data_IF_825104226088
#
_entry.id   IF_825104226088
#
_cell.length_a   1.000
_cell.length_b   1.000
_cell.length_c   1.000
_cell.angle_alpha   90.00
_cell.angle_beta   90.00
_cell.angle_gamma   90.00
#
_symmetry.space_group_name_H-M   'P 1'
#
loop_
_entity.id
_entity.type
_entity.pdbx_description
1 polymer ?
#
# COMPACT_ATOMS: atom_id res chain seq x y z
N UNK A 1 -16.15 3.18 15.97
CA UNK A 1 -15.88 2.75 14.73
C UNK A 1 -15.57 3.13 13.76
N UNK A 2 -16.09 4.67 13.65
CA UNK A 2 -15.54 5.74 12.88
C UNK A 2 -13.94 5.61 12.55
N UNK A 3 -13.37 5.63 13.61
CA UNK A 3 -12.17 5.32 13.25
C UNK A 3 -11.55 4.72 11.77
N UNK A 4 -11.84 3.57 12.47
CA UNK A 4 -12.16 2.28 11.03
C UNK A 4 -11.96 3.04 9.55
N UNK A 5 -12.71 3.86 9.31
CA UNK A 5 -13.47 4.35 8.55
C UNK A 5 -12.35 5.21 7.84
N UNK A 6 -12.45 6.03 9.12
CA UNK A 6 -11.47 6.82 8.66
C UNK A 6 -10.10 6.84 8.10
N UNK A 7 -9.24 5.35 8.75
CA UNK A 7 -8.59 5.09 8.53
C UNK A 7 -8.63 4.67 7.24
N UNK A 8 -9.42 4.32 6.42
CA UNK A 8 -9.88 3.18 5.51
C UNK A 8 -9.70 4.28 3.98
N UNK A 9 -10.60 5.66 4.31
CA UNK A 9 -10.23 6.52 3.36
C UNK A 9 -8.57 7.43 3.66
N UNK A 10 -8.30 7.41 4.20
CA UNK A 10 -6.72 8.41 4.72
C UNK A 10 -5.67 7.10 4.45
N UNK A 11 -5.29 5.55 4.27
CA UNK A 11 -4.73 4.57 3.52
C UNK A 11 -4.92 4.80 2.18
N UNK A 12 -5.99 4.73 1.43
CA UNK A 12 -6.39 5.07 0.50
C UNK A 12 -5.82 6.02 -0.80
N UNK A 13 -5.99 7.35 0.05
CA UNK A 13 -5.23 8.68 0.23
C UNK A 13 -3.81 8.66 0.48
N UNK A 14 -3.45 8.14 1.07
CA UNK A 14 -1.49 7.94 1.08
C UNK A 14 -1.38 7.37 0.02
N UNK A 15 -2.20 5.72 -0.15
CA UNK A 15 -1.76 5.18 -1.51
C UNK A 15 -1.85 6.01 -2.93
N UNK A 16 -2.79 6.77 -3.38
CA UNK A 16 -3.08 7.71 -4.47
C UNK A 16 -1.54 8.41 -4.50
N UNK A 17 -1.12 8.97 -3.87
CA UNK A 17 -0.40 9.89 -3.42
C UNK A 17 0.91 9.73 -3.38
N UNK A 18 1.61 8.32 -2.84
CA UNK A 18 2.24 7.91 -2.67
C UNK A 18 2.81 7.38 -4.07
N UNK A 19 1.49 6.71 -4.73
CA UNK A 19 1.99 6.12 -6.60
C UNK A 19 1.81 6.89 -7.18
N UNK A 20 1.16 8.37 -7.02
CA UNK A 20 1.38 9.54 -8.40
C UNK A 20 2.69 10.24 -7.91
N UNK A 21 3.22 10.39 -6.83
CA UNK A 21 4.20 10.93 -6.59
C UNK A 21 5.95 9.95 -7.20
N UNK A 22 5.60 8.66 -6.75
CA UNK A 22 6.59 7.73 -7.03
C UNK A 22 6.32 7.80 -8.71
N UNK A 23 5.46 7.70 -9.13
CA UNK A 23 5.17 7.87 -11.07
C UNK A 23 5.85 9.21 -12.19
N UNK A 24 5.71 10.58 -11.21
CA UNK A 24 5.98 11.31 -11.84
C UNK A 24 7.90 11.86 -11.67
N UNK A 25 8.21 10.38 -10.29
CA UNK A 25 9.71 10.75 -10.42
C UNK A 25 10.59 9.61 -11.23
N UNK A 26 9.23 9.05 -12.21
CA UNK A 26 9.45 7.49 -13.06
C UNK A 26 9.83 6.01 -11.90
N UNK A 27 9.34 5.97 -10.73
CA UNK A 27 9.44 5.04 -10.16
C UNK A 27 11.06 4.75 -9.61
N UNK A 28 11.91 5.73 -9.08
CA UNK A 28 13.03 5.49 -8.46
C UNK A 28 12.93 4.48 -7.96
N UNK A 29 14.23 3.30 -8.04
CA UNK A 29 14.28 2.55 -6.70
C UNK A 29 15.31 3.10 -5.83
N UNK A 30 14.86 2.82 -4.28
CA UNK A 30 14.90 3.24 -3.58
C UNK A 30 16.89 2.82 -3.10
N UNK A 31 16.99 2.05 -3.35
CA UNK A 31 18.56 2.01 -3.71
C UNK A 31 18.69 0.32 -4.30
N UNK A 32 20.04 0.70 -4.65
CA UNK A 32 20.89 -0.09 -5.67
C UNK A 32 20.77 -1.63 -5.64
N UNK A 33 20.41 -2.31 -4.29
CA UNK A 33 19.87 -3.45 -3.49
C UNK A 33 18.73 -3.94 -3.66
N UNK A 34 17.50 -2.85 -4.04
CA UNK A 34 16.17 -3.01 -3.98
C UNK A 34 16.09 -2.84 -5.38
N UNK A 35 14.40 -3.69 -5.70
CA UNK A 35 14.39 -3.91 -7.26
C UNK A 35 13.06 -3.19 -7.43
N UNK A 36 12.19 -2.63 -6.39
CA UNK A 36 10.95 -1.91 -6.06
C UNK A 36 11.33 -0.42 -5.49
N UNK A 37 10.25 0.53 -6.33
CA UNK A 37 10.30 1.77 -5.79
C UNK A 37 9.87 1.95 -4.41
N UNK A 38 9.58 3.30 -4.10
CA UNK A 38 9.34 4.21 -3.00
C UNK A 38 7.78 4.18 -2.51
N UNK A 39 7.13 4.61 -3.98
CA UNK A 39 5.40 4.15 -3.16
C UNK A 39 5.37 2.50 -2.26
N UNK A 40 6.22 1.70 -2.57
CA UNK A 40 6.21 0.46 -1.94
C UNK A 40 6.28 0.50 -0.68
N UNK A 41 7.28 1.24 -0.09
CA UNK A 41 7.86 1.54 1.01
C UNK A 41 6.74 2.42 2.18
N UNK A 42 6.17 3.85 1.24
CA UNK A 42 5.48 4.43 2.06
C UNK A 42 3.91 3.78 1.76
N UNK A 43 3.63 3.22 1.05
CA UNK A 43 2.41 2.52 1.51
C UNK A 43 2.13 1.56 2.42
N UNK A 44 3.47 0.62 2.31
CA UNK A 44 3.64 -0.26 3.74
C UNK A 44 3.96 0.29 4.85
N UNK A 45 4.83 1.33 5.29
CA UNK A 45 4.84 2.22 6.18
C UNK A 45 3.74 2.52 7.33
N UNK A 46 2.64 3.07 5.99
CA UNK A 46 1.73 3.61 6.99
C UNK A 46 0.82 2.33 7.36
N UNK A 47 0.63 1.19 6.50
CA UNK A 47 -0.44 0.43 6.40
C UNK A 47 0.08 -0.56 8.22
N UNK A 48 1.52 -0.46 8.40
CA UNK A 48 2.06 -0.78 9.40
C UNK A 48 1.55 0.07 10.63
N UNK A 49 1.80 1.48 10.45
CA UNK A 49 1.61 2.66 11.48
C UNK A 49 0.31 2.31 11.91
N UNK A 50 -0.98 2.06 10.95
CA UNK A 50 -2.31 1.91 11.52
C UNK A 50 -2.25 0.77 12.09
N UNK A 51 -1.74 -0.40 11.85
CA UNK A 51 -1.97 -1.71 12.63
C UNK A 51 -1.44 -1.90 13.94
N UNK A 52 -0.15 -0.60 14.02
CA UNK A 52 0.57 -0.61 15.30
C UNK A 52 -0.47 0.18 16.30
N UNK A 53 -1.33 1.24 15.53
CA UNK A 53 -2.31 1.67 16.16
C UNK A 53 -3.40 1.04 16.58
N UNK A 54 -3.89 0.01 16.22
CA UNK A 54 -5.18 -0.65 16.43
C UNK A 54 -4.54 -2.03 17.28
N UNK A 55 -3.69 -2.27 17.29
CA UNK A 55 -2.87 -3.10 18.58
C UNK A 55 -3.18 -2.31 19.60
N UNK A 56 -2.64 -0.94 19.56
CA UNK A 56 -2.62 0.18 20.77
C UNK A 56 -4.24 0.34 21.46
N UNK A 57 -5.11 -0.14 20.71
CA UNK A 57 -6.80 0.56 21.46
C UNK A 57 -5.98 -1.28 22.71
N UNK A 58 -6.70 -0.11 23.64
CA UNK A 58 -7.09 -1.61 24.94
C UNK A 58 -8.45 -1.52 24.60
N UNK A 59 -8.40 -2.71 23.54
CA UNK A 59 -10.10 -3.26 23.89
C UNK A 59 -10.20 -4.51 24.54
N UNK A 60 -11.04 -4.28 25.50
CA UNK A 60 -11.32 -5.32 26.45
C UNK A 60 -12.09 -6.63 26.60
N UNK A 61 -12.65 -6.40 25.22
CA UNK A 61 -13.18 -7.41 24.43
C UNK A 61 -12.63 -8.05 23.48
N UNK A 62 -12.40 -9.76 23.70
CA UNK A 62 -11.40 -10.04 22.37
C UNK A 62 -12.50 -9.98 21.26
N UNK A 63 -13.62 -10.45 21.02
CA UNK A 63 -14.72 -10.80 20.03
C UNK A 63 -14.87 -9.56 19.35
N UNK A 64 -14.63 -8.28 20.08
CA UNK A 64 -14.66 -6.88 19.18
C UNK A 64 -13.45 -6.49 18.56
N UNK A 65 -12.22 -7.25 19.13
CA UNK A 65 -10.91 -6.57 18.55
C UNK A 65 -11.15 -7.86 17.69
N UNK A 66 -11.57 -8.71 17.60
CA UNK A 66 -11.55 -9.56 16.75
C UNK A 66 -12.13 -9.07 15.49
N UNK A 67 -13.51 -8.41 15.50
CA UNK A 67 -14.20 -7.68 14.47
C UNK A 67 -13.55 -6.63 13.91
N UNK A 68 -12.57 -5.66 14.73
CA UNK A 68 -11.90 -5.20 14.07
C UNK A 68 -10.74 -5.23 13.51
N UNK A 69 -10.03 -6.01 13.91
CA UNK A 69 -9.16 -7.23 12.54
C UNK A 69 -9.71 -7.15 11.61
N UNK A 70 -10.67 -7.92 11.85
CA UNK A 70 -11.48 -8.21 10.50
C UNK A 70 -11.78 -7.27 9.44
N UNK A 71 -12.20 -6.18 10.33
CA UNK A 71 -12.43 -4.65 9.14
C UNK A 71 -10.69 -4.41 8.25
N UNK A 72 -9.74 -4.27 9.59
CA UNK A 72 -8.50 -3.78 8.97
C UNK A 72 -8.08 -4.99 7.89
N UNK A 73 -8.40 -5.63 7.99
CA UNK A 73 -7.74 -6.42 6.69
C UNK A 73 -8.53 -6.70 5.72
N UNK A 74 -9.76 -6.05 5.70
CA UNK A 74 -10.21 -5.82 4.26
C UNK A 74 -9.88 -4.38 3.41
N UNK A 75 -8.91 -3.13 4.68
CA UNK A 75 -8.75 -1.81 4.55
C UNK A 75 -7.30 -2.14 3.28
N UNK A 76 -6.37 -3.45 4.03
CA UNK A 76 -5.19 -3.76 3.75
C UNK A 76 -5.60 -4.66 1.85
N UNK A 77 -6.37 -5.61 2.35
CA UNK A 77 -6.86 -5.98 0.83
C UNK A 77 -7.19 -5.24 -0.15
N UNK A 78 -7.91 -3.99 0.12
CA UNK A 78 -8.85 -3.05 -0.90
C UNK A 78 -7.60 -1.67 -1.12
N UNK A 79 -6.49 -1.49 -0.17
CA UNK A 79 -5.62 -0.63 -0.41
C UNK A 79 -4.39 -1.52 -1.45
N UNK A 80 -4.11 -2.56 -1.24
CA UNK A 80 -3.20 -3.37 -1.86
C UNK A 80 -3.45 -3.61 -3.31
N UNK A 81 -4.78 -4.39 -3.62
CA UNK A 81 -5.52 -4.67 -4.73
C UNK A 81 -5.62 -3.05 -5.58
N UNK A 82 -5.81 -1.98 -4.88
CA UNK A 82 -5.95 -0.52 -5.71
C UNK A 82 -4.51 -0.15 -5.83
N UNK A 83 -3.80 -0.58 -5.28
CA UNK A 83 -2.00 -0.22 -5.67
C UNK A 83 -1.78 -0.99 -7.34
N UNK A 84 -2.19 -2.75 -7.38
CA UNK A 84 -2.23 -3.26 -8.47
C UNK A 84 -2.55 -2.85 -9.33
N UNK A 85 -3.96 -2.49 -9.38
CA UNK A 85 -4.70 -1.91 -10.25
C UNK A 85 -4.18 -0.76 -10.83
N UNK A 86 -3.54 0.34 -10.07
CA UNK A 86 -3.36 1.34 -10.74
C UNK A 86 -2.09 1.00 -11.84
N UNK A 87 -0.91 0.21 -11.16
CA UNK A 87 -0.03 -0.66 -11.87
C UNK A 87 -0.46 -1.11 -13.20
N UNK A 88 -1.20 -1.86 -12.84
CA UNK A 88 -1.75 -2.79 -14.62
C UNK A 88 -2.54 -1.67 -15.62
N UNK A 89 -3.28 -0.44 -14.79
CA UNK A 89 -3.83 0.96 -15.47
C UNK A 89 -3.17 1.40 -16.41
N UNK A 90 -1.57 1.77 -15.67
CA UNK A 90 -0.62 2.85 -16.34
C UNK A 90 0.61 1.44 -17.47
N UNK A 91 0.74 0.47 -17.35
CA UNK A 91 1.95 -0.40 -17.38
C UNK A 91 2.15 -0.01 -18.41
N UNK A 92 0.99 -0.11 -19.33
CA UNK A 92 1.40 0.14 -20.86
C UNK A 92 2.05 1.04 -21.81
N UNK A 93 2.14 2.26 -20.64
CA UNK A 93 2.97 3.81 -21.10
C UNK A 93 4.20 3.24 -20.72
N UNK A 94 4.85 2.67 -19.40
CA UNK A 94 6.07 1.92 -19.20
C UNK A 94 6.67 0.75 -19.86
N UNK A 95 5.72 0.35 -20.82
CA UNK A 95 6.55 -1.06 -21.48
C UNK A 95 7.83 -0.85 -22.49
N UNK A 96 8.01 0.53 -22.82
CA UNK A 96 9.16 0.81 -23.70
C UNK A 96 10.37 0.61 -22.63
N UNK A 97 9.97 1.12 -21.81
CA UNK A 97 11.39 1.22 -20.49
C UNK A 97 10.96 -0.36 -20.01
N UNK A 98 12.42 -1.05 -20.42
CA UNK A 98 12.09 -2.14 -19.67
C UNK A 98 13.03 -2.28 -18.59
N UNK A 99 13.67 -1.55 -17.91
CA UNK A 99 13.64 -1.06 -16.56
C UNK A 99 12.67 -0.47 -15.82
N UNK A 100 11.90 0.19 -16.13
CA UNK A 100 10.84 0.81 -15.67
C UNK A 100 9.75 -0.06 -15.23
N UNK A 101 9.65 -1.46 -16.58
CA UNK A 101 8.77 -2.14 -16.28
C UNK A 101 8.86 -3.33 -15.77
N UNK A 102 10.22 -3.38 -14.70
CA UNK A 102 10.85 -4.52 -14.55
C UNK A 102 10.93 -3.96 -12.73
N UNK A 103 10.35 -2.67 -12.90
CA UNK A 103 10.54 -2.22 -11.49
C UNK A 103 8.97 -1.87 -10.31
N UNK A 104 8.27 -1.95 -11.83
CA UNK A 104 6.82 -1.76 -11.44
C UNK A 104 6.09 -3.19 -11.54
N UNK A 105 6.71 -4.28 -12.16
CA UNK A 105 6.39 -6.33 -11.56
C UNK A 105 7.02 -6.25 -10.05
N UNK A 106 8.16 -6.01 -9.94
CA UNK A 106 8.80 -5.86 -8.91
C UNK A 106 8.33 -4.95 -7.64
N UNK A 107 7.26 -4.01 -7.69
CA UNK A 107 6.04 -3.42 -6.82
C UNK A 107 5.17 -4.34 -6.49
N UNK A 108 4.13 -4.88 -7.42
CA UNK A 108 3.54 -5.77 -7.23
C UNK A 108 3.89 -6.70 -6.83
N UNK A 109 5.43 -7.77 -6.81
CA UNK A 109 5.47 -9.16 -6.45
C UNK A 109 5.85 -8.47 -4.67
N UNK A 110 5.99 -7.12 -4.23
CA UNK A 110 6.31 -6.57 -2.99
C UNK A 110 5.39 -6.57 -2.11
N UNK A 111 4.06 -6.22 -3.13
CA UNK A 111 2.89 -6.51 -2.17
C UNK A 111 2.81 -7.75 -1.89
N UNK A 112 3.08 -9.01 -2.21
CA UNK A 112 2.82 -10.33 -1.50
C UNK A 112 3.30 -10.28 -0.44
N UNK A 113 4.30 -9.76 0.40
CA UNK A 113 5.04 -9.98 1.45
C UNK A 113 4.63 -9.30 2.41
#
# INVERSE_FOLDING_TARGET
>A
MDWLNENDEHSMDILRNAYNRDKSDNFPQTSEHTKFSNSVIDVFTQLNEALKLLKQMDCPNPEVYADMMKRFSKTLNKVLLAYADMVQKDFNKFVNDEKLACILMNNVQQLRF
#
